data_IF_025012433899
#
_entry.id   IF_025012433899
#
_cell.length_a   1.000
_cell.length_b   1.000
_cell.length_c   1.000
_cell.angle_alpha   90.00
_cell.angle_beta   90.00
_cell.angle_gamma   90.00
#
_symmetry.space_group_name_H-M   'P 1'
#
loop_
_entity.id
_entity.type
_entity.pdbx_description
1 polymer ?
#
# COMPACT_ATOMS: atom_id res chain seq x y z
N UNK A 1 0.42 0.97 -2.02
CA UNK A 1 0.52 2.35 -2.15
C UNK A 1 -0.38 2.69 -1.33
N UNK A 2 -0.13 3.95 -0.49
CA UNK A 2 -0.75 4.87 0.16
C UNK A 2 -1.74 5.88 -0.74
N UNK A 3 -2.98 5.56 -0.39
CA UNK A 3 -3.74 6.39 -1.56
C UNK A 3 -4.00 7.62 -0.89
N UNK A 4 -4.39 8.76 -1.56
CA UNK A 4 -4.94 10.00 -1.29
C UNK A 4 -5.71 10.02 0.22
N UNK A 5 -6.84 9.22 -0.12
CA UNK A 5 -7.98 9.29 0.11
C UNK A 5 -7.74 7.98 1.79
N UNK A 6 -7.71 8.78 2.99
CA UNK A 6 -7.60 8.16 4.18
C UNK A 6 -9.19 8.17 5.09
N UNK A 7 -9.67 7.36 5.49
CA UNK A 7 -10.80 7.54 6.34
C UNK A 7 -10.81 7.26 7.85
N UNK A 8 -11.04 8.75 8.40
CA UNK A 8 -10.89 8.78 10.23
C UNK A 8 -11.55 7.92 10.34
N UNK A 9 -11.67 7.53 11.79
CA UNK A 9 -12.18 6.15 12.15
C UNK A 9 -12.68 6.93 13.41
N UNK A 10 -12.33 8.07 14.37
CA UNK A 10 -11.99 8.51 15.67
C UNK A 10 -11.95 9.77 15.95
N UNK A 11 -12.05 9.75 16.92
CA UNK A 11 -11.66 11.19 17.66
C UNK A 11 -10.40 10.88 18.38
N UNK A 12 -9.86 10.10 18.69
CA UNK A 12 -8.42 9.80 18.90
C UNK A 12 -7.43 9.96 17.95
N UNK A 13 -8.22 10.65 16.68
CA UNK A 13 -7.08 10.51 15.66
C UNK A 13 -6.74 9.19 14.46
N UNK A 14 -7.22 8.09 14.63
CA UNK A 14 -6.83 7.06 13.86
C UNK A 14 -7.45 7.29 12.56
N UNK A 15 -6.85 7.14 11.21
CA UNK A 15 -7.20 7.02 10.40
C UNK A 15 -7.04 5.61 9.56
N UNK A 16 -7.93 5.19 8.61
CA UNK A 16 -7.92 3.70 7.75
C UNK A 16 -7.20 3.80 6.67
N UNK A 17 -6.94 2.99 6.12
CA UNK A 17 -6.25 3.09 4.88
C UNK A 17 -6.91 1.76 4.49
N UNK A 18 -7.62 2.11 3.10
CA UNK A 18 -7.37 0.38 2.07
C UNK A 18 -6.28 0.87 0.73
N UNK A 19 -5.76 -0.09 0.93
CA UNK A 19 -5.10 -0.13 0.10
C UNK A 19 -4.73 -1.52 -0.88
N UNK A 20 -4.74 -1.29 -2.31
CA UNK A 20 -4.06 -2.61 -2.97
C UNK A 20 -2.77 -3.47 -3.02
N UNK A 21 -2.60 -4.48 -2.22
CA UNK A 21 -1.32 -5.34 -2.11
C UNK A 21 -1.22 -6.48 -3.05
N UNK A 22 -0.07 -6.94 -3.42
CA UNK A 22 0.15 -7.63 -4.51
C UNK A 22 0.75 -9.25 -3.36
N UNK A 23 -0.13 -10.44 -3.40
CA UNK A 23 0.79 -11.04 -2.36
C UNK A 23 1.77 -12.61 -3.24
N UNK A 24 2.22 -12.98 -2.58
CA UNK A 24 3.29 -13.70 -2.94
C UNK A 24 2.75 -14.67 -3.95
N UNK A 25 1.98 -14.90 -4.33
CA UNK A 25 1.32 -15.16 -5.67
C UNK A 25 1.12 -14.31 -6.88
N UNK A 26 1.76 -13.14 -6.38
CA UNK A 26 1.13 -11.98 -7.63
C UNK A 26 -0.17 -11.43 -7.84
N UNK A 27 -1.15 -11.51 -6.85
CA UNK A 27 -2.62 -11.57 -7.40
C UNK A 27 -2.63 -9.74 -6.42
N UNK A 28 -3.23 -9.19 -6.97
CA UNK A 28 -3.69 -7.45 -5.92
C UNK A 28 -4.80 -8.26 -5.76
N UNK A 29 -5.05 -8.14 -4.21
CA UNK A 29 -5.81 -8.10 -3.09
C UNK A 29 -5.87 -6.79 -2.59
N UNK A 30 -7.51 -6.32 -1.73
CA UNK A 30 -7.08 -5.21 -0.91
C UNK A 30 -7.08 -5.61 0.25
N UNK A 31 -6.38 -4.62 1.19
CA UNK A 31 -6.29 -4.71 2.99
C UNK A 31 -6.31 -3.62 2.96
N UNK A 32 -7.11 -3.53 4.24
CA UNK A 32 -7.80 -2.59 5.06
C UNK A 32 -6.27 -2.52 6.34
N UNK A 33 -6.13 -1.36 6.70
CA UNK A 33 -5.29 -1.27 8.03
C UNK A 33 -5.85 0.23 8.79
N UNK A 34 -5.36 0.29 10.24
CA UNK A 34 -5.85 1.27 10.52
C UNK A 34 -4.39 1.94 11.41
N UNK A 35 -4.11 3.25 12.13
CA UNK A 35 -3.27 3.87 11.96
C UNK A 35 -3.24 5.07 12.59
N UNK A 36 -2.54 5.48 13.79
CA UNK A 36 -2.54 6.66 14.61
C UNK A 36 -1.64 7.88 13.47
N UNK A 37 -0.92 7.71 12.66
CA UNK A 37 -0.08 8.11 11.92
C UNK A 37 -0.32 8.79 10.69
N UNK A 38 -0.23 9.85 10.18
CA UNK A 38 -1.23 10.01 8.98
C UNK A 38 -0.04 9.50 7.89
N UNK A 39 -0.22 8.77 6.78
CA UNK A 39 0.62 8.62 5.88
C UNK A 39 0.73 8.93 4.64
N UNK A 40 1.79 9.82 4.00
CA UNK A 40 1.45 10.33 2.52
C UNK A 40 1.52 9.66 1.89
N UNK A 41 0.15 10.38 0.63
CA UNK A 41 -0.01 9.43 -0.45
C UNK A 41 1.49 9.37 -1.44
N UNK A 42 1.80 8.05 -2.38
CA UNK A 42 2.58 7.88 -2.75
C UNK A 42 3.66 6.66 -2.21
N UNK A 43 3.42 6.97 -0.47
CA UNK A 43 4.23 5.77 0.29
C UNK A 43 4.14 4.51 -0.26
N UNK A 44 4.89 3.43 -0.37
CA UNK A 44 5.14 2.22 -0.34
C UNK A 44 5.00 1.48 1.22
N UNK A 45 4.71 0.82 1.54
CA UNK A 45 4.59 0.33 2.58
C UNK A 45 4.67 -1.50 2.68
N UNK A 46 5.31 -2.42 3.51
CA UNK A 46 5.36 -3.36 3.16
C UNK A 46 3.94 -3.73 4.47
N UNK A 47 3.53 -4.89 4.31
CA UNK A 47 2.25 -4.94 5.29
C UNK A 47 2.71 -6.97 5.62
N UNK A 48 2.57 -6.54 7.30
CA UNK A 48 2.92 -8.05 7.78
C UNK A 48 1.03 -8.37 8.31
N UNK A 49 0.67 -9.35 7.12
CA UNK A 49 -0.27 -10.18 7.81
C UNK A 49 -0.37 -11.03 8.06
N UNK A 50 -1.06 -11.56 9.00
CA UNK A 50 -1.03 -12.95 9.74
C UNK A 50 -2.22 -12.89 10.14
N UNK A 51 -2.50 -14.21 9.10
CA UNK A 51 -4.21 -14.89 8.76
C UNK A 51 -4.93 -13.57 7.74
N UNK A 52 -5.89 -12.81 8.56
CA UNK A 52 -6.58 -11.80 7.60
C UNK A 52 -6.49 -10.79 8.16
N UNK A 53 -5.50 -10.41 9.42
CA UNK A 53 -5.20 -9.19 10.25
C UNK A 53 -4.33 -8.49 10.09
N UNK A 54 -4.25 -7.50 9.41
CA UNK A 54 -2.74 -6.53 9.28
C UNK A 54 -2.08 -6.05 10.98
N UNK A 55 -1.25 -6.63 11.13
CA UNK A 55 -0.41 -6.20 12.52
C UNK A 55 0.30 -5.63 12.72
N UNK A 56 1.08 -5.35 11.65
CA UNK A 56 2.34 -4.11 11.41
C UNK A 56 2.26 -3.94 9.67
N UNK A 57 3.02 -2.20 9.78
CA UNK A 57 3.28 -2.06 8.43
C UNK A 57 5.07 -1.85 8.59
N UNK A 58 5.83 -1.59 7.58
CA UNK A 58 6.89 -1.13 7.55
C UNK A 58 6.71 -0.08 6.12
N UNK A 59 8.11 1.29 6.17
CA UNK A 59 7.45 1.59 4.75
C UNK A 59 8.36 1.21 4.13
N UNK A 60 8.58 1.19 3.35
CA UNK A 60 9.81 0.37 2.22
C UNK A 60 10.24 1.50 0.88
N UNK A 61 10.99 1.37 0.51
CA UNK A 61 11.26 1.88 -1.27
C UNK A 61 10.91 1.06 -1.97
N UNK A 62 10.83 1.48 -3.44
CA UNK A 62 10.50 0.54 -4.61
C UNK A 62 11.53 -0.62 -4.45
N UNK A 63 13.13 -0.05 -4.32
CA UNK A 63 14.00 -1.01 -4.51
C UNK A 63 13.89 -2.39 -3.55
N UNK A 64 13.34 -1.95 -2.29
CA UNK A 64 12.87 -3.12 -1.20
C UNK A 64 11.54 -4.18 -1.68
N UNK A 65 11.16 -3.74 -2.73
CA UNK A 65 10.02 -4.87 -3.23
C UNK A 65 10.58 -6.00 -3.74
N UNK A 66 9.98 -6.99 -3.33
CA UNK A 66 10.50 -8.11 -3.93
C UNK A 66 10.14 -8.09 -5.37
N UNK A 67 11.24 -8.91 -6.18
CA UNK A 67 11.51 -8.97 -7.57
C UNK A 67 9.97 -9.16 -8.65
N UNK A 68 9.15 -10.20 -7.64
CA UNK A 68 7.89 -10.71 -8.18
C UNK A 68 7.32 -9.30 -8.44
N UNK A 69 7.20 -8.74 -6.95
CA UNK A 69 5.87 -7.26 -6.93
C UNK A 69 6.70 -6.30 -8.15
N UNK A 70 7.60 -6.03 -7.83
CA UNK A 70 8.30 -5.29 -8.99
C UNK A 70 7.75 -5.40 -10.31
N UNK A 71 7.31 -6.81 -10.42
CA UNK A 71 7.25 -7.43 -12.16
C UNK A 71 6.08 -6.81 -12.77
N UNK A 72 5.14 -6.69 -11.68
CA UNK A 72 3.61 -6.60 -11.49
C UNK A 72 3.01 -5.41 -11.18
N UNK A 73 3.88 -4.52 -10.59
CA UNK A 73 3.69 -3.25 -10.40
C UNK A 73 3.42 -2.66 -11.03
N UNK A 74 2.05 -1.44 -11.03
CA UNK A 74 2.22 -0.70 -12.26
C UNK A 74 3.34 0.33 -12.25
N UNK A 75 4.37 0.43 -12.82
CA UNK A 75 5.20 1.75 -12.86
C UNK A 75 4.20 2.50 -14.27
N UNK A 76 3.59 3.17 -13.24
CA UNK A 76 3.24 4.75 -14.26
C UNK A 76 4.66 5.36 -14.82
N UNK A 77 4.82 4.43 -15.38
CA UNK A 77 5.43 5.38 -16.80
C UNK A 77 3.77 4.98 -17.68
N UNK A 78 3.18 6.47 -17.36
CA UNK A 78 2.89 6.79 -18.67
C UNK A 78 3.74 6.56 -19.51
N UNK A 79 4.00 6.31 -20.86
CA UNK A 79 4.01 6.08 -21.71
C UNK A 79 3.06 7.71 -22.67
N UNK A 80 3.78 9.08 -21.96
CA UNK A 80 3.37 10.13 -23.55
C UNK A 80 3.70 9.49 -24.57
N UNK A 81 2.50 8.35 -25.22
CA UNK A 81 2.31 8.37 -26.49
C UNK A 81 1.45 9.38 -26.93
N UNK A 82 1.46 10.60 -27.09
CA UNK A 82 1.22 11.55 -27.85
C UNK A 82 2.07 12.88 -27.91
N UNK A 83 2.90 12.87 -29.56
CA UNK A 83 2.65 12.80 -30.75
C UNK A 83 3.69 13.40 -31.18
#
# INVERSE_FOLDING_TARGET
MIPKEAKKVDDHGRVQYTISVINEKGQTTFQTFTTIKQLNEGTVIDLFVRGNEVRKYDIITKNELPQRVKSVWPTKERKEEEK
#
